data_IF_239809043493
#
_entry.id   IF_239809043493
#
_cell.length_a   1.000
_cell.length_b   1.000
_cell.length_c   1.000
_cell.angle_alpha   90.00
_cell.angle_beta   90.00
_cell.angle_gamma   90.00
#
_symmetry.space_group_name_H-M   'P 1'
#
loop_
_entity.id
_entity.type
_entity.pdbx_description
1 polymer ?
#
# COMPACT_ATOMS: atom_id res chain seq x y z
N UNK A 1 -56.54 -17.65 12.73
CA UNK A 1 -55.72 -16.42 12.17
C UNK A 1 -54.42 -16.58 12.66
N UNK A 2 -53.66 -16.17 11.42
CA UNK A 2 -51.76 -15.96 11.52
C UNK A 2 -51.14 -17.09 10.75
N UNK A 3 -51.22 -16.71 9.35
CA UNK A 3 -50.60 -16.33 8.70
C UNK A 3 -49.48 -14.89 8.34
N UNK A 4 -48.53 -15.28 7.90
CA UNK A 4 -47.04 -14.04 7.72
C UNK A 4 -46.54 -13.42 8.79
N UNK A 5 -45.39 -14.05 8.67
CA UNK A 5 -43.89 -13.26 8.78
C UNK A 5 -42.64 -13.43 9.09
N UNK A 6 -42.26 -14.23 7.90
CA UNK A 6 -40.93 -15.16 8.11
C UNK A 6 -40.01 -14.09 6.74
N UNK A 7 -39.81 -13.06 7.26
CA UNK A 7 -39.12 -12.34 6.18
C UNK A 7 -38.16 -12.10 6.05
N UNK A 8 -37.81 -12.65 4.59
CA UNK A 8 -36.63 -12.04 3.99
C UNK A 8 -35.95 -11.28 4.60
N UNK A 9 -34.49 -11.50 5.47
CA UNK A 9 -33.14 -10.74 5.99
C UNK A 9 -32.07 -11.43 5.10
N UNK A 10 -32.03 -12.15 3.90
CA UNK A 10 -31.10 -12.77 3.47
C UNK A 10 -30.24 -12.06 2.61
N UNK A 11 -30.34 -10.78 2.20
CA UNK A 11 -30.21 -9.98 0.66
C UNK A 11 -29.13 -8.55 1.03
N UNK A 12 -28.87 -8.76 2.23
CA UNK A 12 -27.65 -7.30 2.82
C UNK A 12 -26.52 -7.80 2.92
N UNK A 13 -25.61 -8.78 2.55
CA UNK A 13 -24.41 -9.34 2.28
C UNK A 13 -23.89 -8.48 1.21
N UNK A 14 -23.59 -7.19 1.34
CA UNK A 14 -22.83 -6.21 0.13
C UNK A 14 -21.52 -7.17 0.50
N UNK A 15 -21.16 -7.09 -0.37
CA UNK A 15 -19.18 -7.04 -0.64
C UNK A 15 -18.81 -6.10 0.38
N UNK A 16 -17.72 -6.58 1.54
CA UNK A 16 -17.44 -5.94 2.27
C UNK A 16 -15.91 -6.04 1.67
N UNK A 17 -15.66 -4.48 0.96
CA UNK A 17 -14.39 -4.25 -0.13
C UNK A 17 -13.50 -3.99 1.18
N UNK A 18 -12.39 -4.91 1.60
CA UNK A 18 -11.83 -4.06 2.16
C UNK A 18 -10.36 -3.67 2.15
N UNK A 19 -10.63 -2.34 2.26
CA UNK A 19 -9.49 -1.10 1.78
C UNK A 19 -9.01 -1.22 3.25
N UNK A 20 -7.15 -1.78 3.28
CA UNK A 20 -6.41 -1.45 4.52
C UNK A 20 -5.05 -0.47 3.95
N UNK A 21 -4.51 0.21 4.93
CA UNK A 21 -3.73 1.52 4.72
C UNK A 21 -2.31 0.63 5.03
N UNK A 22 -1.33 0.76 4.21
CA UNK A 22 -0.06 0.13 4.70
C UNK A 22 1.03 1.68 5.11
N UNK A 23 1.99 1.91 6.35
CA UNK A 23 2.29 3.14 6.12
C UNK A 23 3.60 2.61 6.20
N UNK A 24 4.58 3.11 6.16
CA UNK A 24 6.09 2.74 6.39
C UNK A 24 7.12 3.83 6.14
N UNK A 25 7.67 4.08 7.60
CA UNK A 25 8.82 4.84 7.90
C UNK A 25 10.34 4.05 7.94
N UNK A 26 11.11 5.42 7.48
CA UNK A 26 12.49 5.29 7.38
C UNK A 26 13.32 5.06 8.99
N UNK A 27 13.63 3.95 9.33
CA UNK A 27 14.12 3.77 10.87
C UNK A 27 15.28 4.77 11.05
N UNK A 28 16.29 4.77 10.53
CA UNK A 28 17.18 5.89 10.91
C UNK A 28 16.95 7.26 10.10
N UNK A 29 15.61 7.78 9.56
CA UNK A 29 15.18 9.08 9.12
C UNK A 29 13.41 9.07 8.69
N UNK A 30 13.30 9.54 9.90
CA UNK A 30 11.87 9.40 10.31
C UNK A 30 11.11 10.58 9.25
N UNK A 31 11.43 11.53 8.63
CA UNK A 31 11.52 12.09 7.72
C UNK A 31 11.00 11.48 6.08
N UNK A 32 11.49 10.11 5.97
CA UNK A 32 10.83 9.32 5.09
C UNK A 32 9.87 8.39 5.29
N UNK A 33 8.68 8.80 4.83
CA UNK A 33 7.50 8.20 4.65
C UNK A 33 6.76 7.53 3.56
N UNK A 34 6.21 6.58 3.27
CA UNK A 34 5.67 6.14 2.45
C UNK A 34 4.09 5.06 2.72
N UNK A 35 2.90 6.14 2.55
CA UNK A 35 1.56 5.52 2.47
C UNK A 35 1.29 5.16 1.59
N UNK A 36 0.34 3.65 1.64
CA UNK A 36 -0.07 3.40 0.59
C UNK A 36 -1.75 3.08 1.11
N UNK A 37 -2.82 3.29 0.14
CA UNK A 37 -3.97 2.49 0.28
C UNK A 37 -4.10 1.78 -0.57
N UNK A 38 -4.32 0.31 -0.09
CA UNK A 38 -4.27 -0.96 -0.32
C UNK A 38 -5.72 -1.42 -1.02
N UNK A 39 -6.30 -2.07 -1.80
CA UNK A 39 -7.49 -2.76 -2.00
C UNK A 39 -7.18 -3.88 -2.09
N UNK A 40 -8.42 -4.86 -1.61
CA UNK A 40 -7.85 -6.26 -1.99
C UNK A 40 -8.84 -6.11 -3.26
N UNK A 41 -7.48 -7.17 -4.15
CA UNK A 41 -7.94 -7.94 -5.34
C UNK A 41 -7.95 -9.32 -4.86
N UNK A 42 -8.39 -10.14 -5.68
CA UNK A 42 -8.98 -11.94 -5.27
C UNK A 42 -8.20 -12.35 -4.30
N UNK A 43 -8.32 -12.93 -3.47
CA UNK A 43 -7.61 -13.58 -2.27
C UNK A 43 -6.35 -14.43 -2.85
N UNK A 44 -5.30 -14.08 -2.75
CA UNK A 44 -4.66 -12.86 -1.06
C UNK A 44 -3.74 -12.29 -1.47
N UNK A 45 -4.01 -11.37 -2.42
CA UNK A 45 -3.05 -10.12 -2.62
C UNK A 45 -3.59 -8.47 -2.56
N UNK A 46 -3.30 -7.79 -1.50
CA UNK A 46 -3.70 -6.45 -1.41
C UNK A 46 -2.85 -5.86 -2.76
N UNK A 47 -3.69 -4.85 -3.44
CA UNK A 47 -2.76 -4.35 -4.35
C UNK A 47 -2.67 -2.45 -4.15
N UNK A 48 -2.17 -2.08 -4.32
CA UNK A 48 -1.68 -0.83 -4.19
C UNK A 48 -2.87 0.18 -5.00
N UNK A 49 -3.87 1.32 -3.99
CA UNK A 49 -4.59 1.68 -5.05
C UNK A 49 -4.52 3.21 -5.44
N UNK A 50 -3.52 3.73 -4.07
CA UNK A 50 -2.77 5.18 -4.15
C UNK A 50 -1.79 4.93 -2.87
N UNK A 51 -0.74 5.92 -3.79
CA UNK A 51 0.20 6.08 -2.82
C UNK A 51 0.89 7.67 -2.86
N UNK A 52 1.87 7.89 -1.26
CA UNK A 52 2.47 8.97 -1.43
C UNK A 52 3.46 8.62 -0.78
N UNK A 53 4.18 9.35 -1.26
CA UNK A 53 5.63 8.89 -0.81
C UNK A 53 6.52 10.18 -0.61
N UNK A 54 6.83 10.34 1.11
CA UNK A 54 7.38 11.73 1.30
C UNK A 54 8.63 11.56 1.61
N UNK A 55 9.83 12.72 1.61
CA UNK A 55 11.19 12.96 2.21
C UNK A 55 11.34 14.43 2.70
N UNK A 56 12.23 14.92 3.03
CA UNK A 56 12.50 16.52 3.64
C UNK A 56 12.12 17.01 2.02
N UNK A 57 12.57 17.06 1.17
CA UNK A 57 12.68 17.62 -0.20
C UNK A 57 11.38 17.33 -1.15
N UNK A 58 10.84 16.24 -1.18
CA UNK A 58 10.08 16.27 -2.31
C UNK A 58 9.18 15.04 -1.34
N UNK A 59 7.94 15.06 -2.05
CA UNK A 59 6.60 14.39 -2.23
C UNK A 59 6.06 14.04 -3.67
N UNK A 60 6.18 12.52 -3.47
CA UNK A 60 5.90 12.07 -4.66
C UNK A 60 4.17 11.28 -4.81
N UNK A 61 3.30 11.21 -5.43
CA UNK A 61 2.11 10.93 -5.03
C UNK A 61 1.48 10.13 -6.40
N UNK A 62 0.68 9.31 -6.48
CA UNK A 62 0.39 8.46 -7.49
C UNK A 62 -1.58 9.32 -8.23
N UNK A 63 -1.78 10.01 -6.90
CA UNK A 63 -2.81 11.35 -7.36
C UNK A 63 -2.25 12.58 -7.65
N UNK A 64 -2.90 13.65 -8.53
CA UNK A 64 -2.37 14.31 -8.62
C UNK A 64 -2.38 15.61 -7.12
N UNK A 65 -1.54 15.57 -6.20
CA UNK A 65 -1.39 16.33 -5.16
C UNK A 65 -0.83 17.64 -5.51
N UNK A 66 -1.52 18.78 -4.92
CA UNK A 66 -0.67 20.16 -4.93
C UNK A 66 0.73 20.02 -4.43
N UNK A 67 1.97 20.75 -5.45
CA UNK A 67 3.15 20.35 -4.86
C UNK A 67 4.16 18.64 -4.77
N UNK A 68 3.07 17.97 -5.65
CA UNK A 68 3.96 16.66 -5.48
C UNK A 68 4.18 16.18 -6.93
N UNK A 69 5.05 15.57 -6.73
CA UNK A 69 5.31 14.50 -8.13
C UNK A 69 4.52 13.77 -8.23
N UNK A 70 3.81 13.86 -9.78
CA UNK A 70 3.45 12.59 -9.97
C UNK A 70 3.93 11.49 -10.75
N UNK A 71 3.46 9.98 -9.92
CA UNK A 71 4.36 8.46 -10.19
C UNK A 71 2.81 7.53 -10.83
N UNK A 72 3.33 6.99 -11.52
CA UNK A 72 2.85 6.00 -11.55
C UNK A 72 2.61 4.69 -10.87
N UNK A 73 1.77 3.65 -10.48
CA UNK A 73 1.77 2.25 -10.30
C UNK A 73 2.04 1.47 -11.13
N UNK A 74 3.48 0.76 -11.35
CA UNK A 74 4.06 0.04 -12.89
C UNK A 74 4.42 -1.43 -12.92
N UNK A 75 4.47 -1.88 -11.15
CA UNK A 75 4.23 -3.09 -11.52
C UNK A 75 4.55 -3.55 -9.08
N UNK A 76 3.44 -4.39 -9.13
CA UNK A 76 3.58 -4.91 -8.10
C UNK A 76 3.43 -6.38 -7.69
N UNK A 77 3.75 -6.94 -6.69
CA UNK A 77 3.54 -8.12 -6.18
C UNK A 77 3.36 -8.06 -4.90
N UNK A 78 3.02 -8.84 -4.82
CA UNK A 78 3.01 -9.35 -3.22
C UNK A 78 2.40 -10.92 -2.95
N UNK A 79 3.03 -11.51 -2.03
CA UNK A 79 2.63 -12.70 -1.21
C UNK A 79 2.41 -13.04 0.22
N UNK A 80 2.35 -14.11 0.77
CA UNK A 80 2.92 -14.24 2.26
C UNK A 80 4.09 -13.98 3.32
N UNK A 81 4.52 -13.76 2.09
CA UNK A 81 6.00 -13.46 2.55
C UNK A 81 7.02 -11.97 2.41
N UNK A 82 6.87 -11.67 1.15
CA UNK A 82 7.31 -10.52 0.29
C UNK A 82 6.09 -9.40 -0.28
N UNK A 83 6.57 -8.09 -0.45
CA UNK A 83 6.01 -7.18 -1.28
C UNK A 83 6.71 -6.73 -2.01
N UNK A 84 6.35 -5.91 -3.61
CA UNK A 84 6.96 -5.24 -4.26
C UNK A 84 5.58 -4.19 -5.05
N UNK A 85 6.41 -3.21 -4.72
CA UNK A 85 5.97 -1.95 -5.51
C UNK A 85 6.76 -0.97 -6.46
N UNK A 86 6.70 -1.02 -7.39
CA UNK A 86 7.77 -0.09 -8.10
C UNK A 86 6.48 1.14 -9.02
N UNK A 87 7.59 2.20 -8.78
CA UNK A 87 6.63 3.21 -9.46
C UNK A 87 7.14 4.52 -10.10
N UNK A 88 6.77 4.84 -11.51
CA UNK A 88 7.55 5.19 -12.27
C UNK A 88 7.04 6.66 -12.83
N UNK A 89 8.10 7.52 -13.64
CA UNK A 89 7.53 8.83 -14.11
C UNK A 89 6.63 8.14 -15.14
N UNK A 90 4.95 9.16 -15.38
CA UNK A 90 4.29 8.84 -16.55
C UNK A 90 4.42 9.23 -17.32
N UNK A 91 5.90 9.82 -17.49
CA UNK A 91 5.93 10.59 -19.32
C UNK A 91 7.26 10.10 -19.57
N UNK A 92 7.97 9.05 -19.00
CA UNK A 92 9.48 8.25 -19.51
C UNK A 92 9.20 6.76 -19.32
N UNK A 93 8.28 6.67 -18.09
CA UNK A 93 7.82 4.91 -17.87
C UNK A 93 9.60 4.25 -16.64
N UNK A 94 10.13 5.51 -16.57
CA UNK A 94 11.46 4.65 -16.10
C UNK A 94 11.25 4.43 -14.18
N UNK A 95 11.33 4.08 -13.68
CA UNK A 95 11.17 3.43 -12.24
C UNK A 95 12.12 4.50 -11.85
N UNK A 96 11.30 5.07 -10.65
CA UNK A 96 11.83 6.03 -10.03
C UNK A 96 11.96 5.39 -8.39
N UNK A 97 10.78 4.96 -8.27
CA UNK A 97 10.81 4.46 -6.62
C UNK A 97 10.32 2.85 -6.48
N UNK A 98 11.32 2.42 -5.99
CA UNK A 98 10.88 1.02 -5.60
C UNK A 98 10.97 0.37 -3.89
N UNK A 99 9.61 -0.15 -3.31
CA UNK A 99 9.23 -0.23 -1.89
C UNK A 99 9.71 -2.02 -2.14
N UNK A 100 10.23 -2.76 -1.41
CA UNK A 100 10.21 -3.87 -1.30
C UNK A 100 10.08 -4.44 0.05
N UNK A 101 9.65 -5.13 0.67
CA UNK A 101 9.14 -5.68 1.90
C UNK A 101 9.27 -7.13 1.86
N UNK A 102 9.54 -7.58 3.62
CA UNK A 102 9.83 -8.62 4.20
C UNK A 102 8.74 -8.66 4.70
N UNK A 103 7.74 -9.81 5.00
CA UNK A 103 6.78 -10.36 5.73
C UNK A 103 7.18 -11.38 6.82
N UNK A 104 7.21 -10.74 8.31
CA UNK A 104 7.59 -12.29 9.29
C UNK A 104 5.64 -12.59 10.08
N UNK A 105 5.59 -13.51 9.54
CA UNK A 105 3.95 -13.69 10.28
C UNK A 105 4.36 -14.63 11.55
N UNK A 106 3.97 -14.53 12.91
CA UNK A 106 4.22 -15.31 13.64
C UNK A 106 2.31 -16.58 14.00
N UNK A 107 2.04 -16.98 15.18
CA UNK A 107 0.62 -16.85 15.63
C UNK A 107 0.08 -15.97 16.33
N UNK A 108 0.61 -14.98 16.59
CA UNK A 108 -0.43 -13.72 17.71
C UNK A 108 0.79 -12.59 16.91
N UNK A 109 1.66 -12.56 16.09
CA UNK A 109 2.43 -11.53 16.09
C UNK A 109 2.71 -10.82 14.25
N UNK A 110 2.43 -10.01 13.89
CA UNK A 110 3.16 -9.84 12.61
C UNK A 110 4.04 -8.62 12.62
N UNK A 111 4.75 -8.38 11.49
CA UNK A 111 5.91 -7.86 11.38
C UNK A 111 6.14 -7.77 10.39
N UNK A 112 6.50 -6.17 9.01
CA UNK A 112 6.78 -6.17 8.00
C UNK A 112 7.97 -4.93 7.81
N UNK A 113 9.02 -4.98 7.09
CA UNK A 113 9.86 -4.32 7.02
C UNK A 113 10.86 -4.60 6.21
N UNK A 114 11.75 -3.50 5.10
CA UNK A 114 12.33 -3.64 3.68
C UNK A 114 12.93 -2.61 3.76
N UNK A 115 13.56 -2.34 2.85
CA UNK A 115 13.51 -1.03 1.36
C UNK A 115 12.93 -0.24 0.80
N UNK A 116 12.98 0.85 0.79
CA UNK A 116 12.38 2.11 -0.02
C UNK A 116 13.50 2.60 -0.41
N UNK A 117 13.85 2.63 -2.23
CA UNK A 117 14.65 2.86 -3.35
C UNK A 117 14.39 4.39 -3.97
N UNK A 118 14.81 5.04 -3.73
CA UNK A 118 14.27 6.33 -4.63
C UNK A 118 15.31 6.86 -5.12
N UNK A 119 15.16 6.56 -6.65
CA UNK A 119 16.45 6.88 -7.45
C UNK A 119 16.99 8.83 -7.30
N UNK A 120 18.32 9.02 -7.27
CA UNK A 120 18.50 10.04 -7.96
C UNK A 120 18.63 10.81 -5.90
N UNK A 121 18.49 10.08 -5.04
CA UNK A 121 17.99 10.29 -3.82
C UNK A 121 18.27 9.47 -2.43
N UNK A 122 17.77 8.49 -2.83
CA UNK A 122 18.97 7.31 -1.20
C UNK A 122 18.36 5.88 -1.67
N UNK A 123 18.71 5.26 -0.71
CA UNK A 123 17.91 4.10 -0.38
C UNK A 123 17.27 3.93 1.69
N UNK A 124 16.77 3.40 1.76
CA UNK A 124 16.15 3.82 3.26
C UNK A 124 15.54 2.25 3.66
N UNK A 125 16.46 1.53 4.68
CA UNK A 125 15.26 0.82 5.20
C UNK A 125 14.31 0.99 6.34
N UNK A 126 13.35 0.82 5.82
CA UNK A 126 11.65 1.41 6.59
C UNK A 126 11.59 -0.27 7.36
N UNK A 127 10.52 0.05 8.23
CA UNK A 127 9.78 -0.54 9.18
C UNK A 127 8.05 0.19 9.07
N UNK A 128 7.37 -0.83 8.57
CA UNK A 128 5.94 -0.90 8.08
C UNK A 128 5.22 -1.17 9.21
N UNK A 129 3.65 -0.67 8.90
CA UNK A 129 2.66 -1.10 9.98
C UNK A 129 1.62 -0.89 9.31
N UNK A 130 0.42 -1.98 9.76
CA UNK A 130 -1.25 -1.84 9.15
C UNK A 130 -1.72 -0.82 9.60
N UNK A 131 -2.29 -0.08 8.98
CA UNK A 131 -3.02 1.20 9.72
C UNK A 131 -4.41 0.70 9.57
#
# INVERSE_FOLDING_TARGET
MRALCLGLSLLAAGPAFATGSLECQGIDDNAVVASLLLTRSEPPVLMPLRAEIVTVDTTWSTVGVEGAKLVDIVHTYADERSAIVEFADPATSEILISLRLARGVAADSYAEAGVLVIVGVGAYAVACIDG
#
